data_IF_645909504765
#
_entry.id   IF_645909504765
#
_cell.length_a   1.000
_cell.length_b   1.000
_cell.length_c   1.000
_cell.angle_alpha   90.00
_cell.angle_beta   90.00
_cell.angle_gamma   90.00
#
_symmetry.space_group_name_H-M   'P 1'
#
loop_
_entity.id
_entity.type
_entity.pdbx_description
1 polymer ?
#
# COMPACT_ATOMS: atom_id res chain seq x y z
N UNK A 1 28.71 15.38 -4.82
CA UNK A 1 30.13 14.65 -4.13
C UNK A 1 29.05 13.41 -2.89
N UNK A 2 28.97 12.08 -3.21
CA UNK A 2 27.81 11.94 -2.58
C UNK A 2 28.93 10.53 -1.08
N UNK A 3 28.84 10.98 0.05
CA UNK A 3 29.95 9.98 0.73
C UNK A 3 29.30 8.91 0.99
N UNK A 4 29.85 7.81 0.45
CA UNK A 4 29.79 6.65 0.51
C UNK A 4 30.30 5.54 1.62
N UNK A 5 29.22 6.18 2.95
CA UNK A 5 29.59 5.63 3.92
C UNK A 5 28.31 5.22 4.62
N UNK A 6 27.32 4.61 4.10
CA UNK A 6 26.55 3.63 4.27
C UNK A 6 27.16 2.25 4.72
N UNK A 7 27.90 2.00 5.37
CA UNK A 7 28.40 0.98 6.46
C UNK A 7 27.44 0.96 7.35
N UNK A 8 26.03 0.63 6.47
CA UNK A 8 25.22 0.04 7.70
C UNK A 8 25.80 -1.42 8.07
N UNK A 9 25.98 -1.39 9.62
CA UNK A 9 26.35 -2.57 10.07
C UNK A 9 25.92 -3.93 10.26
N UNK A 10 26.54 -4.71 9.22
CA UNK A 10 26.40 -6.20 8.94
C UNK A 10 26.08 -6.79 10.71
N UNK A 11 24.20 -7.12 10.77
CA UNK A 11 23.87 -7.13 12.30
C UNK A 11 23.95 -9.08 11.34
N UNK A 12 25.24 -9.31 11.02
CA UNK A 12 25.47 -10.69 11.65
C UNK A 12 25.18 -10.63 13.12
N UNK A 13 23.53 -11.13 13.86
CA UNK A 13 24.65 -11.37 15.46
C UNK A 13 25.34 -12.40 15.41
N UNK A 14 26.54 -12.53 15.44
CA UNK A 14 27.39 -13.41 16.28
C UNK A 14 27.20 -13.87 17.43
N UNK A 15 25.93 -14.07 17.93
CA UNK A 15 25.84 -14.94 19.11
C UNK A 15 26.50 -15.87 19.69
N UNK A 16 26.92 -15.96 20.78
CA UNK A 16 27.94 -17.18 21.12
C UNK A 16 26.45 -18.58 21.49
N UNK A 17 27.73 -19.43 21.07
CA UNK A 17 27.26 -21.12 20.66
C UNK A 17 25.75 -21.02 21.26
N UNK A 18 24.30 -21.42 20.63
CA UNK A 18 22.95 -21.26 21.16
C UNK A 18 21.72 -20.24 20.91
N UNK A 19 22.36 -19.17 20.03
CA UNK A 19 20.67 -18.53 19.51
C UNK A 19 19.87 -19.15 18.95
N UNK A 20 18.71 -19.31 19.23
CA UNK A 20 17.80 -20.04 18.55
C UNK A 20 17.09 -19.43 17.89
N UNK A 21 17.27 -19.67 16.27
CA UNK A 21 16.56 -19.26 14.85
C UNK A 21 15.31 -18.37 15.48
N UNK A 22 14.91 -16.88 15.31
CA UNK A 22 13.91 -16.42 15.36
C UNK A 22 13.38 -16.36 14.43
N UNK A 23 11.70 -16.42 13.71
CA UNK A 23 11.05 -16.34 12.33
C UNK A 23 10.36 -15.01 12.71
N UNK A 24 10.72 -14.42 13.83
CA UNK A 24 10.15 -12.73 13.68
C UNK A 24 11.04 -11.63 13.24
N UNK A 25 12.36 -11.87 14.08
CA UNK A 25 13.20 -10.97 13.65
C UNK A 25 13.49 -11.18 11.91
N UNK A 26 13.27 -12.72 11.72
CA UNK A 26 13.48 -12.78 10.47
C UNK A 26 12.88 -12.23 9.28
N UNK A 27 11.23 -11.95 9.08
CA UNK A 27 10.29 -11.34 8.99
C UNK A 27 10.37 -10.22 9.27
N UNK A 28 10.99 -9.37 10.21
CA UNK A 28 10.90 -7.99 10.08
C UNK A 28 12.54 -7.33 9.35
N UNK A 29 13.64 -8.05 9.16
CA UNK A 29 14.57 -8.30 8.34
C UNK A 29 14.10 -8.04 6.74
N UNK A 30 13.23 -8.58 6.53
CA UNK A 30 12.65 -9.19 5.27
C UNK A 30 11.97 -7.56 4.74
N UNK A 31 10.49 -7.16 6.01
CA UNK A 31 9.87 -5.86 5.88
C UNK A 31 10.81 -4.46 5.69
N UNK A 32 11.62 -4.76 6.76
CA UNK A 32 12.66 -3.60 6.09
C UNK A 32 13.30 -3.32 5.04
N UNK A 33 13.67 -4.52 4.51
CA UNK A 33 14.67 -4.36 2.98
C UNK A 33 13.47 -4.12 2.13
N UNK A 34 11.96 -4.72 2.23
CA UNK A 34 11.11 -3.93 1.39
C UNK A 34 10.88 -2.80 1.56
N UNK A 35 10.39 -2.37 2.86
CA UNK A 35 10.71 -0.57 3.22
C UNK A 35 11.17 0.02 2.63
N UNK A 36 13.03 -0.57 2.65
CA UNK A 36 13.88 0.47 2.03
C UNK A 36 14.06 0.22 0.37
N UNK A 37 12.80 -0.60 -0.32
CA UNK A 37 13.24 -1.08 -1.51
C UNK A 37 14.34 -1.50 -2.32
N UNK A 38 15.18 -2.36 -1.12
CA UNK A 38 16.56 -2.90 -1.62
C UNK A 38 16.25 -3.98 -2.68
N UNK A 39 17.07 -4.07 -4.03
CA UNK A 39 16.81 -4.81 -4.84
C UNK A 39 17.46 -6.10 -4.62
N UNK A 40 18.21 -6.44 -3.67
CA UNK A 40 18.57 -7.88 -2.64
C UNK A 40 18.42 -7.86 -1.43
N UNK A 41 17.88 -8.69 -0.83
CA UNK A 41 18.66 -8.79 0.64
C UNK A 41 18.86 -10.70 0.85
N UNK A 42 19.94 -10.84 1.62
CA UNK A 42 20.93 -12.09 2.00
C UNK A 42 20.52 -11.94 4.08
N UNK A 43 20.06 -13.51 4.12
CA UNK A 43 19.56 -12.88 5.38
C UNK A 43 20.49 -15.02 5.44
N UNK A 44 20.52 -15.12 6.64
CA UNK A 44 20.99 -16.70 7.18
C UNK A 44 19.12 -17.12 7.65
N UNK A 45 19.26 -18.27 7.45
CA UNK A 45 18.28 -19.07 7.75
C UNK A 45 18.72 -20.85 8.70
N UNK A 46 18.76 -21.06 9.77
CA UNK A 46 18.83 -22.50 10.43
C UNK A 46 17.31 -22.72 10.64
N UNK A 47 17.83 -24.50 10.52
CA UNK A 47 16.61 -24.98 10.19
C UNK A 47 16.68 -26.71 9.31
N UNK A 48 15.47 -26.80 8.76
CA UNK A 48 15.67 -27.92 7.55
C UNK A 48 15.25 -27.07 6.34
N UNK A 49 15.41 -27.68 5.91
CA UNK A 49 15.59 -27.00 3.88
C UNK A 49 14.24 -26.60 3.87
N UNK A 50 12.72 -28.54 3.96
CA UNK A 50 11.97 -28.05 4.09
C UNK A 50 11.20 -27.01 4.64
N UNK A 51 11.84 -26.26 5.98
CA UNK A 51 11.50 -25.42 6.94
C UNK A 51 11.22 -24.47 5.91
N UNK A 52 12.70 -24.30 5.55
CA UNK A 52 13.33 -23.06 4.80
C UNK A 52 11.88 -22.56 3.57
N UNK A 53 11.98 -23.78 2.81
CA UNK A 53 11.37 -23.50 1.28
C UNK A 53 9.68 -23.15 1.78
N UNK A 54 9.17 -23.51 2.86
CA UNK A 54 8.27 -23.16 3.16
C UNK A 54 7.51 -21.84 3.67
N UNK A 55 8.90 -21.27 4.34
CA UNK A 55 8.78 -20.01 5.42
C UNK A 55 9.29 -18.77 4.47
N UNK A 56 10.09 -18.58 3.76
CA UNK A 56 10.64 -17.80 3.11
C UNK A 56 9.92 -16.63 2.09
N UNK A 57 8.45 -17.76 1.65
CA UNK A 57 7.46 -17.14 1.17
C UNK A 57 6.70 -16.43 1.71
N UNK A 58 6.14 -17.59 3.07
CA UNK A 58 5.87 -16.89 4.20
C UNK A 58 6.06 -15.42 4.77
N UNK A 59 7.41 -15.54 4.94
CA UNK A 59 7.71 -14.13 5.25
C UNK A 59 7.59 -12.89 4.67
N UNK A 60 7.65 -13.29 3.59
CA UNK A 60 6.97 -11.47 2.72
C UNK A 60 5.26 -11.62 3.00
N UNK A 61 4.77 -12.47 3.03
CA UNK A 61 3.34 -12.66 3.28
C UNK A 61 3.18 -11.94 4.55
N UNK A 62 4.10 -12.21 5.47
CA UNK A 62 3.89 -11.89 6.53
C UNK A 62 3.95 -10.36 7.35
N UNK A 63 5.31 -9.85 6.67
CA UNK A 63 5.72 -8.59 5.90
C UNK A 63 5.21 -7.94 5.65
N UNK A 64 3.91 -7.78 4.71
CA UNK A 64 2.74 -7.26 4.43
C UNK A 64 1.31 -6.77 5.73
N UNK A 65 1.64 -7.99 6.38
CA UNK A 65 0.75 -7.75 7.65
C UNK A 65 0.65 -6.83 8.45
N UNK A 66 2.05 -6.05 8.63
CA UNK A 66 2.62 -5.67 10.08
C UNK A 66 1.87 -4.30 9.84
N UNK A 67 1.36 -3.71 10.24
CA UNK A 67 0.50 -1.85 10.21
C UNK A 67 1.04 -1.40 11.24
N UNK A 68 2.74 -0.66 11.16
CA UNK A 68 3.45 0.14 12.05
C UNK A 68 2.24 1.75 11.90
N UNK A 69 1.92 1.54 12.92
CA UNK A 69 0.79 3.31 12.85
C UNK A 69 2.05 4.63 12.30
N UNK A 70 3.13 4.39 12.66
CA UNK A 70 3.90 5.46 12.71
C UNK A 70 4.48 5.76 11.42
N UNK A 71 4.03 5.03 10.16
CA UNK A 71 3.86 5.38 8.95
C UNK A 71 2.86 4.69 8.33
N UNK A 72 2.90 5.28 7.05
CA UNK A 72 1.85 4.82 5.55
C UNK A 72 2.67 4.60 4.75
N UNK A 73 3.34 3.88 4.73
CA UNK A 73 4.63 3.30 3.72
C UNK A 73 4.75 1.73 3.76
N UNK A 74 4.13 1.54 5.07
CA UNK A 74 3.80 -0.15 5.30
C UNK A 74 2.40 -0.74 4.71
N UNK A 75 2.38 -1.71 5.11
CA UNK A 75 0.89 -3.02 4.82
C UNK A 75 0.42 -2.66 3.60
N UNK A 76 -1.16 -1.95 3.40
CA UNK A 76 -1.28 -1.90 2.39
C UNK A 76 -0.65 -1.39 0.89
N UNK A 77 0.45 0.01 1.35
CA UNK A 77 0.87 0.19 0.32
C UNK A 77 1.93 -0.09 0.03
N UNK A 78 2.95 -1.25 0.73
CA UNK A 78 4.14 -1.91 1.03
C UNK A 78 4.06 -3.06 -0.27
N UNK A 79 2.50 -3.99 -0.21
CA UNK A 79 1.98 -4.86 -1.00
C UNK A 79 1.47 -3.86 -2.34
N UNK A 80 1.40 -3.15 -2.52
CA UNK A 80 0.52 -2.26 -3.54
C UNK A 80 2.15 -1.66 -4.39
N UNK A 81 3.48 -1.44 -3.74
CA UNK A 81 4.58 -0.88 -4.68
C UNK A 81 5.29 -2.17 -4.81
N UNK A 82 4.94 -3.50 -4.25
CA UNK A 82 5.93 -4.61 -4.47
C UNK A 82 5.49 -5.36 -5.75
N UNK A 83 6.15 -5.66 -6.88
CA UNK A 83 5.82 -6.49 -7.88
C UNK A 83 6.09 -7.85 -8.07
N UNK A 84 7.36 -8.24 -7.51
CA UNK A 84 7.53 -9.78 -7.34
C UNK A 84 8.88 -9.55 -6.69
N UNK A 85 9.26 -11.22 -6.18
CA UNK A 85 10.71 -11.60 -5.73
C UNK A 85 11.16 -12.83 -6.69
N UNK A 86 12.37 -12.71 -6.57
CA UNK A 86 13.16 -14.48 -6.73
C UNK A 86 13.63 -14.42 -5.28
N UNK A 87 13.65 -16.18 -5.01
CA UNK A 87 14.32 -16.57 -3.50
C UNK A 87 15.30 -17.67 -3.63
N UNK A 88 16.57 -17.54 -3.60
CA UNK A 88 17.29 -18.78 -3.55
C UNK A 88 17.81 -18.96 -2.26
N UNK A 89 17.61 -19.99 -2.22
CA UNK A 89 18.11 -21.10 -1.07
C UNK A 89 19.59 -21.77 -0.98
N UNK A 90 20.69 -21.15 -0.76
CA UNK A 90 22.02 -22.06 -0.11
C UNK A 90 22.23 -22.79 0.81
N UNK A 91 22.82 -23.74 0.74
CA UNK A 91 23.16 -24.30 2.53
C UNK A 91 23.01 -25.85 2.20
N UNK A 92 23.59 -26.12 3.21
CA UNK A 92 23.55 -28.13 3.55
C UNK A 92 23.64 -27.94 5.35
N UNK A 93 23.81 -29.19 5.80
CA UNK A 93 23.49 -29.23 7.34
C UNK A 93 22.98 -27.85 8.12
N UNK A 94 21.18 -27.89 7.72
CA UNK A 94 20.07 -27.24 8.89
C UNK A 94 20.78 -25.64 8.52
N UNK A 95 21.77 -25.00 8.05
CA UNK A 95 22.08 -23.83 8.11
C UNK A 95 22.11 -23.34 6.08
N UNK A 96 20.90 -22.27 6.26
CA UNK A 96 20.57 -21.43 4.42
C UNK A 96 21.13 -20.53 4.61
N UNK A 97 21.95 -19.98 3.44
CA UNK A 97 21.53 -18.44 3.35
C UNK A 97 20.11 -18.46 2.16
N UNK A 98 19.42 -17.16 2.58
CA UNK A 98 18.47 -16.95 1.67
C UNK A 98 18.57 -15.87 0.89
N UNK A 99 18.55 -15.39 -0.29
CA UNK A 99 19.19 -14.36 -0.88
C UNK A 99 17.45 -13.98 -1.65
N UNK A 100 16.93 -13.11 -1.45
CA UNK A 100 15.81 -12.37 -1.78
C UNK A 100 16.50 -11.71 -3.13
N UNK A 101 15.70 -11.80 -4.28
CA UNK A 101 15.82 -10.34 -4.93
C UNK A 101 14.36 -9.50 -5.15
N UNK A 102 14.12 -8.53 -5.02
CA UNK A 102 12.55 -7.87 -5.07
C UNK A 102 13.10 -7.28 -6.63
N UNK A 103 11.89 -6.79 -6.75
CA UNK A 103 11.46 -5.89 -7.47
C UNK A 103 9.94 -5.15 -7.12
N UNK A 104 9.70 -4.02 -7.50
CA UNK A 104 9.09 -2.68 -6.68
C UNK A 104 8.61 -2.12 -8.74
N UNK A 105 7.80 -1.73 -8.40
CA UNK A 105 6.99 -0.61 -9.34
C UNK A 105 7.36 1.16 -9.31
N UNK A 106 7.59 1.13 -7.71
CA UNK A 106 8.26 2.45 -7.51
C UNK A 106 9.23 2.58 -6.61
N UNK A 107 10.26 3.10 -6.66
CA UNK A 107 11.65 3.31 -6.01
C UNK A 107 11.58 3.63 -4.65
N UNK A 108 12.71 3.30 -3.71
CA UNK A 108 12.63 4.09 -2.42
C UNK A 108 12.69 5.73 -2.57
N UNK A 109 13.16 6.46 -3.65
CA UNK A 109 13.75 7.78 -3.88
C UNK A 109 12.29 8.22 -4.31
N UNK A 110 11.68 7.54 -5.33
CA UNK A 110 10.15 8.11 -5.07
C UNK A 110 9.38 7.71 -4.15
N UNK A 111 9.19 7.06 -3.44
CA UNK A 111 8.52 7.21 -2.32
C UNK A 111 8.69 7.91 -1.25
N UNK A 112 10.10 8.28 -0.78
CA UNK A 112 10.10 9.28 -0.14
C UNK A 112 9.80 10.59 -0.55
N UNK A 113 9.82 10.80 -2.29
CA UNK A 113 9.51 11.87 -2.56
C UNK A 113 7.71 12.29 -2.67
N UNK A 114 7.13 11.01 -3.08
CA UNK A 114 5.89 10.98 -2.75
C UNK A 114 5.29 11.64 -0.89
N UNK A 115 5.88 11.26 0.10
CA UNK A 115 5.85 11.13 1.25
C UNK A 115 6.14 12.54 1.72
N UNK A 116 7.32 13.23 0.97
CA UNK A 116 7.55 14.94 1.41
C UNK A 116 6.45 15.61 0.59
N UNK A 117 5.94 15.35 -0.74
CA UNK A 117 4.65 16.05 -0.65
C UNK A 117 3.38 16.01 -0.58
N UNK A 118 3.18 14.74 0.15
CA UNK A 118 2.21 14.79 0.63
C UNK A 118 2.03 15.34 1.73
N UNK A 119 3.45 15.32 2.49
CA UNK A 119 3.19 16.03 3.68
C UNK A 119 2.80 17.97 3.97
N UNK A 120 3.66 18.21 2.35
CA UNK A 120 3.25 19.33 1.90
C UNK A 120 1.72 19.42 1.48
N UNK A 121 0.89 18.55 0.54
CA UNK A 121 -0.42 18.85 0.33
C UNK A 121 -1.13 19.06 1.66
N UNK A 122 -1.12 18.05 2.68
CA UNK A 122 -1.82 17.64 3.79
C UNK A 122 -1.83 19.10 4.54
N UNK A 123 -0.83 19.27 4.59
CA UNK A 123 -0.59 21.18 5.76
C UNK A 123 -1.29 22.40 4.42
N UNK A 124 -1.23 22.39 3.10
CA UNK A 124 -1.53 23.24 2.56
C UNK A 124 -3.40 23.40 2.05
N UNK A 125 -3.72 22.13 2.32
CA UNK A 125 -5.36 21.84 2.42
C UNK A 125 -6.01 21.49 4.17
N UNK A 126 -5.18 22.29 5.00
CA UNK A 126 -5.27 22.45 6.66
C UNK A 126 -6.04 20.90 7.40
N UNK A 127 -5.82 20.17 6.49
CA UNK A 127 -5.93 18.70 6.96
C UNK A 127 -6.00 18.82 8.80
N UNK A 128 -5.06 19.11 9.10
CA UNK A 128 -5.32 19.09 10.74
C UNK A 128 -6.50 19.29 11.60
N UNK A 129 -6.90 20.92 10.37
CA UNK A 129 -8.09 21.78 11.17
C UNK A 129 -9.48 21.04 10.85
N UNK A 130 -9.59 19.80 10.34
CA UNK A 130 -10.88 19.80 9.86
C UNK A 130 -11.15 18.03 10.57
N UNK A 131 -12.62 18.28 10.59
CA UNK A 131 -13.53 17.31 10.79
C UNK A 131 -13.25 15.70 10.17
N UNK A 132 -13.08 14.54 10.34
CA UNK A 132 -12.54 13.14 9.33
C UNK A 132 -13.10 13.59 8.69
N UNK A 133 -14.59 13.86 8.34
CA UNK A 133 -15.41 13.41 6.57
C UNK A 133 -14.84 15.07 5.63
N UNK A 134 -14.24 16.31 6.45
CA UNK A 134 -13.64 17.18 5.35
C UNK A 134 -12.23 16.98 5.33
N UNK A 135 -11.84 16.13 5.58
CA UNK A 135 -10.26 15.47 5.82
C UNK A 135 -10.70 14.30 4.29
N UNK A 136 -11.81 13.87 4.60
CA UNK A 136 -11.65 12.40 3.37
C UNK A 136 -12.05 13.31 2.20
N UNK A 137 -13.09 14.23 1.88
CA UNK A 137 -13.42 15.29 1.47
C UNK A 137 -12.16 16.04 0.67
N UNK A 138 -11.67 16.75 1.35
CA UNK A 138 -10.41 17.35 0.57
C UNK A 138 -9.47 16.93 0.12
N UNK A 139 -9.17 15.40 1.01
CA UNK A 139 -8.42 14.47 -0.18
C UNK A 139 -8.81 13.82 -1.18
N UNK A 140 -10.27 13.51 -1.11
CA UNK A 140 -10.44 13.14 -2.46
C UNK A 140 -11.19 13.77 -4.09
N UNK A 141 -11.44 15.23 -3.18
CA UNK A 141 -10.88 16.37 -4.54
C UNK A 141 -10.07 16.63 -4.98
N UNK A 142 -9.21 16.83 -4.10
CA UNK A 142 -7.63 16.85 -4.25
C UNK A 142 -6.99 15.72 -5.55
N UNK A 143 -7.26 14.82 -5.30
CA UNK A 143 -6.39 13.25 -6.08
C UNK A 143 -7.29 13.38 -7.91
N UNK A 144 -8.73 13.40 -7.02
CA UNK A 144 -9.35 14.03 -8.48
C UNK A 144 -8.91 14.48 -9.25
N UNK A 145 -8.97 16.25 -9.07
CA UNK A 145 -8.60 17.62 -10.02
C UNK A 145 -6.99 17.27 -10.06
N UNK A 146 -6.42 16.49 -9.10
CA UNK A 146 -4.75 16.81 -9.57
C UNK A 146 -4.20 16.06 -10.38
N UNK A 147 -4.84 14.62 -10.53
CA UNK A 147 -3.98 13.56 -11.61
C UNK A 147 -5.30 13.39 -13.23
N UNK A 148 -5.41 12.52 -14.13
CA UNK A 148 -5.79 11.81 -14.97
C UNK A 148 -5.48 10.47 -15.14
N UNK A 149 -6.56 9.80 -14.97
CA UNK A 149 -6.86 8.22 -16.06
C UNK A 149 -5.72 8.65 -16.90
N UNK A 150 -4.76 7.28 -16.64
CA UNK A 150 -4.02 6.78 -17.63
C UNK A 150 -4.54 5.84 -18.62
N UNK A 151 -5.32 5.86 -19.79
CA UNK A 151 -5.84 5.18 -20.72
C UNK A 151 -4.84 4.07 -21.63
N UNK A 152 -3.19 5.00 -21.24
CA UNK A 152 -2.24 4.26 -21.71
C UNK A 152 -1.48 3.06 -21.08
N UNK A 153 -2.51 2.83 -19.82
CA UNK A 153 -2.30 1.68 -19.20
C UNK A 153 -0.33 1.23 -18.68
N UNK A 154 0.19 2.52 -18.28
CA UNK A 154 1.41 1.91 -18.05
C UNK A 154 1.87 2.93 -16.77
N UNK A 155 1.27 3.58 -16.44
CA UNK A 155 1.75 4.22 -14.94
C UNK A 155 0.60 3.77 -13.96
N UNK A 156 1.36 3.13 -12.59
CA UNK A 156 0.34 2.41 -11.67
C UNK A 156 0.71 2.84 -10.10
N UNK A 157 1.58 3.48 -10.01
CA UNK A 157 2.15 4.10 -8.60
C UNK A 157 1.65 5.75 -8.36
N UNK A 158 1.65 5.29 -6.74
CA UNK A 158 0.96 6.47 -6.19
C UNK A 158 2.45 8.12 -6.82
N UNK A 159 3.84 7.48 -7.13
CA UNK A 159 4.18 8.61 -7.41
C UNK A 159 3.87 8.87 -8.92
N UNK A 160 3.28 8.05 -9.85
CA UNK A 160 2.82 8.45 -11.14
C UNK A 160 1.44 9.45 -10.79
N UNK A 161 0.75 8.72 -9.87
CA UNK A 161 -0.45 9.98 -9.38
C UNK A 161 -0.12 11.46 -9.07
N UNK A 162 0.47 11.49 -7.98
CA UNK A 162 1.29 12.53 -7.46
C UNK A 162 1.84 13.42 -8.22
N UNK A 163 3.06 13.18 -9.09
CA UNK A 163 4.18 13.48 -9.54
C UNK A 163 4.00 13.72 -11.22
N UNK A 164 3.33 12.58 -11.41
CA UNK A 164 3.30 12.84 -12.60
C UNK A 164 1.93 12.88 -13.51
N UNK A 165 0.79 13.34 -12.36
CA UNK A 165 -0.04 13.57 -12.57
C UNK A 165 -1.17 12.90 -13.34
N UNK A 166 -0.91 11.51 -13.74
CA UNK A 166 -1.49 10.72 -14.31
C UNK A 166 -1.12 8.96 -13.80
N UNK A 167 -1.87 8.11 -13.63
CA UNK A 167 -1.88 6.61 -12.97
C UNK A 167 -3.34 5.79 -13.59
N UNK A 168 -3.16 4.89 -13.83
CA UNK A 168 -4.72 3.48 -13.88
C UNK A 168 -5.13 3.64 -12.39
N UNK A 169 -5.58 3.01 -11.69
CA UNK A 169 -6.67 3.10 -10.86
C UNK A 169 -5.87 2.61 -9.36
N UNK A 170 -4.41 1.50 -9.76
CA UNK A 170 -3.59 1.31 -8.87
C UNK A 170 -3.04 2.17 -7.83
N UNK A 171 -3.00 3.56 -9.03
CA UNK A 171 -2.40 4.57 -8.54
C UNK A 171 -2.63 5.88 -7.56
N UNK A 172 -4.13 5.82 -8.05
CA UNK A 172 -5.15 6.51 -7.35
C UNK A 172 -5.60 5.72 -5.98
N UNK A 173 -6.03 4.40 -6.06
CA UNK A 173 -5.73 3.91 -5.23
C UNK A 173 -4.86 4.11 -3.75
N UNK A 174 -3.55 3.96 -4.42
CA UNK A 174 -2.47 3.78 -3.35
C UNK A 174 -1.73 5.35 -2.96
N UNK A 175 -2.39 6.11 -3.61
CA UNK A 175 -2.47 7.57 -3.40
C UNK A 175 -3.51 7.86 -2.39
N UNK A 176 -4.90 7.76 -2.64
CA UNK A 176 -5.77 7.60 -1.36
C UNK A 176 -5.42 6.91 -0.03
N UNK A 177 -4.96 5.71 0.07
CA UNK A 177 -4.58 4.94 1.03
C UNK A 177 -3.21 6.19 1.76
N UNK A 178 -2.29 6.34 1.26
CA UNK A 178 -1.31 7.44 1.67
C UNK A 178 -2.11 8.59 2.30
N UNK A 179 -2.52 8.97 2.02
CA UNK A 179 -2.80 10.86 2.44
C UNK A 179 -3.73 10.35 3.49
N UNK A 180 -5.10 9.26 3.29
CA UNK A 180 -5.94 9.07 4.38
C UNK A 180 -5.30 9.01 5.97
N UNK A 181 -4.11 7.65 5.73
CA UNK A 181 -3.52 7.24 6.71
C UNK A 181 -2.57 7.91 7.58
N UNK A 182 -2.14 9.30 6.39
CA UNK A 182 -1.38 10.38 7.06
C UNK A 182 -2.38 11.28 7.64
N UNK A 183 -3.25 11.60 7.33
CA UNK A 183 -4.54 12.62 7.94
C UNK A 183 -5.25 11.55 9.12
N UNK A 184 -4.67 10.71 9.79
CA UNK A 184 -5.33 10.03 10.82
C UNK A 184 -6.74 9.17 10.50
N UNK A 185 -6.68 9.16 9.22
CA UNK A 185 -8.08 8.32 8.77
C UNK A 185 -7.53 6.85 8.33
N UNK A 186 -8.48 5.56 9.09
CA UNK A 186 -8.15 4.29 8.59
C UNK A 186 -8.39 4.47 7.45
N UNK A 187 -7.87 3.72 6.52
CA UNK A 187 -7.79 3.28 4.95
C UNK A 187 -7.12 1.90 4.73
N UNK A 188 -8.23 1.39 3.76
CA UNK A 188 -7.69 -0.12 3.33
C UNK A 188 -7.64 0.44 1.48
N UNK A 189 -6.93 -0.90 0.71
CA UNK A 189 -6.97 -0.63 -0.72
C UNK A 189 -7.33 -2.07 -0.97
N UNK A 190 -8.27 -1.92 -1.66
CA UNK A 190 -9.72 -3.23 -1.95
C UNK A 190 -8.80 -3.54 -3.42
N UNK A 191 -8.67 -4.69 -3.54
CA UNK A 191 -8.49 -5.46 -5.33
C UNK A 191 -9.80 -6.13 -5.52
N UNK A 192 -10.50 -6.21 -7.02
CA UNK A 192 -11.50 -6.90 -7.37
C UNK A 192 -11.84 -6.63 -8.69
N UNK A 193 -13.19 -6.31 -9.40
CA UNK A 193 -13.51 -6.06 -10.25
C UNK A 193 -14.41 -4.54 -10.12
N UNK A 194 -14.70 -4.11 -11.65
CA UNK A 194 -15.46 -2.98 -11.83
C UNK A 194 -15.85 -2.96 -13.16
N UNK A 195 -17.15 -3.45 -12.91
CA UNK A 195 -17.94 -3.69 -14.52
C UNK A 195 -17.19 -4.78 -15.60
N UNK A 196 -16.76 -6.04 -14.24
CA UNK A 196 -16.02 -6.89 -15.11
C UNK A 196 -14.28 -6.69 -15.32
N UNK A 197 -14.13 -5.80 -15.44
CA UNK A 197 -12.17 -5.39 -15.13
C UNK A 197 -11.97 -5.01 -14.21
N UNK A 198 -10.70 -5.93 -14.02
CA UNK A 198 -9.88 -5.41 -12.70
C UNK A 198 -9.73 -4.32 -12.00
N UNK A 199 -9.60 -3.79 -11.03
CA UNK A 199 -10.07 -2.83 -10.64
C UNK A 199 -9.50 -2.31 -8.96
N UNK A 200 -8.86 -1.26 -8.41
CA UNK A 200 -8.55 -1.46 -7.17
C UNK A 200 -9.35 -0.05 -6.52
N UNK A 201 -9.50 0.22 -5.76
CA UNK A 201 -10.25 1.17 -4.99
C UNK A 201 -9.89 1.51 -3.25
N UNK A 202 -10.43 2.17 -2.29
CA UNK A 202 -10.32 2.19 -1.13
C UNK A 202 -11.39 1.91 -0.25
N UNK A 203 -11.70 1.14 0.75
CA UNK A 203 -12.36 1.45 2.14
C UNK A 203 -12.13 2.86 2.75
N UNK A 204 -12.11 3.35 3.40
CA UNK A 204 -12.31 4.50 4.65
C UNK A 204 -12.81 4.53 5.96
N UNK A 205 -12.74 4.99 6.99
CA UNK A 205 -13.30 4.96 8.16
C UNK A 205 -14.15 6.50 8.75
N UNK A 206 -15.13 6.65 8.76
CA UNK A 206 -16.06 7.44 9.13
C UNK A 206 -16.69 6.89 10.15
N UNK A 207 -16.71 7.93 11.44
CA UNK A 207 -17.40 7.41 12.48
C UNK A 207 -17.87 6.12 12.95
N UNK A 208 -16.40 5.27 13.04
CA UNK A 208 -16.71 3.88 13.41
C UNK A 208 -17.15 2.97 12.38
N UNK A 209 -17.86 3.72 11.09
CA UNK A 209 -18.92 2.36 10.09
C UNK A 209 -17.16 2.78 8.62
N UNK A 210 -17.14 1.73 8.56
CA UNK A 210 -16.31 1.54 6.89
C UNK A 210 -17.33 2.28 5.88
N UNK A 211 -17.09 2.74 4.65
CA UNK A 211 -17.49 2.97 3.49
C UNK A 211 -16.59 2.92 2.07
N UNK A 212 -17.00 2.46 0.97
CA UNK A 212 -16.45 2.81 -0.18
C UNK A 212 -15.85 4.33 -1.02
N UNK A 213 -14.57 3.78 -1.22
CA UNK A 213 -14.03 5.53 -1.73
C UNK A 213 -13.65 5.05 -2.98
N UNK A 214 -14.10 5.56 -4.30
CA UNK A 214 -13.36 5.50 -5.52
C UNK A 214 -12.71 6.63 -6.53
N UNK A 215 -11.51 7.25 -5.91
CA UNK A 215 -11.41 8.44 -6.59
C UNK A 215 -10.95 8.35 -8.13
N UNK A 216 -10.87 6.86 -8.49
CA UNK A 216 -10.90 6.61 -9.70
C UNK A 216 -12.08 6.93 -11.24
N UNK A 217 -13.03 6.58 -10.37
CA UNK A 217 -13.96 6.45 -11.10
C UNK A 217 -14.98 7.63 -10.75
N UNK A 218 -14.44 8.33 -9.88
CA UNK A 218 -15.04 10.09 -9.65
C UNK A 218 -14.52 10.88 -10.57
N UNK A 219 -13.21 10.52 -10.82
CA UNK A 219 -12.28 11.43 -12.21
C UNK A 219 -12.63 10.85 -13.38
N UNK A 220 -13.81 11.40 -14.16
CA UNK A 220 -13.99 11.18 -15.58
C UNK A 220 -13.18 11.38 -16.40
N UNK A 221 -13.09 10.80 -17.52
CA UNK A 221 -11.91 11.18 -18.71
C UNK A 221 -13.24 11.60 -19.44
N UNK A 222 -12.09 13.57 -19.66
CA UNK A 222 -12.45 14.04 -20.48
C UNK A 222 -12.14 14.63 -21.80
N UNK A 223 -12.52 14.91 -22.33
CA UNK A 223 -12.30 15.20 -23.94
C UNK A 223 -11.99 16.95 -24.31
N UNK A 224 -12.41 17.61 -23.07
CA UNK A 224 -12.22 18.83 -22.79
C UNK A 224 -10.72 19.19 -22.38
N UNK A 225 -10.31 18.60 -21.85
CA UNK A 225 -9.17 18.77 -20.83
C UNK A 225 -8.97 19.16 -19.64
N UNK A 226 -10.62 19.72 -19.33
CA UNK A 226 -10.87 19.74 -17.76
C UNK A 226 -10.90 19.24 -16.83
N UNK A 227 -10.59 18.54 -15.58
CA UNK A 227 -10.74 18.01 -15.14
C UNK A 227 -12.10 18.00 -14.17
N UNK A 228 -12.56 17.21 -14.25
CA UNK A 228 -14.57 17.16 -13.71
C UNK A 228 -14.25 16.69 -12.38
N UNK A 229 -14.90 16.97 -11.06
CA UNK A 229 -14.97 16.34 -9.80
C UNK A 229 -16.26 15.80 -9.78
N UNK A 230 -16.51 14.52 -9.89
CA UNK A 230 -17.62 13.85 -9.47
C UNK A 230 -17.72 13.05 -7.73
N UNK A 231 -18.69 12.97 -7.20
CA UNK A 231 -19.08 11.57 -5.88
C UNK A 231 -20.01 10.61 -6.19
N UNK A 232 -19.87 10.22 -7.34
CA UNK A 232 -20.48 9.53 -7.58
C UNK A 232 -20.34 7.85 -6.67
N UNK A 233 -18.59 7.74 -6.43
CA UNK A 233 -18.16 6.50 -5.52
C UNK A 233 -17.97 7.30 -4.61
N UNK A 234 -18.32 8.34 -4.09
CA UNK A 234 -17.84 9.04 -2.54
C UNK A 234 -18.41 8.14 -1.58
N UNK A 235 -17.86 7.87 -0.63
CA UNK A 235 -18.44 7.42 0.72
C UNK A 235 -19.97 6.67 0.89
N UNK A 236 -19.74 4.99 -0.16
CA UNK A 236 -20.99 4.89 -0.51
C UNK A 236 -20.74 3.30 0.57
N UNK A 237 -22.12 2.51 0.96
CA UNK A 237 -22.21 1.87 1.17
C UNK A 237 -22.15 0.39 0.57
N UNK A 238 -22.58 -0.79 0.38
CA UNK A 238 -22.44 -1.87 -0.60
C UNK A 238 -23.26 -2.00 -1.86
N UNK A 239 -24.57 -1.18 -1.13
CA UNK A 239 -26.13 -1.47 -2.23
C UNK A 239 -25.56 -0.14 -3.37
N UNK A 240 -25.42 1.01 -2.79
CA UNK A 240 -24.94 1.60 -4.13
C UNK A 240 -23.40 1.71 -4.75
N UNK A 241 -22.84 0.90 -4.40
CA UNK A 241 -21.53 0.50 -5.21
C UNK A 241 -21.41 -0.93 -5.51
N UNK A 242 -22.38 -1.37 -6.09
CA UNK A 242 -23.26 -2.83 -6.91
C UNK A 242 -22.25 -2.97 -8.36
N UNK A 243 -21.27 -1.86 -8.64
CA UNK A 243 -20.55 -1.94 -10.14
C UNK A 243 -19.29 -2.82 -9.82
N UNK A 244 -18.86 -2.84 -8.75
CA UNK A 244 -17.59 -3.61 -7.92
C UNK A 244 -18.00 -4.63 -7.19
N UNK A 245 -16.74 -5.82 -7.42
CA UNK A 245 -17.27 -6.82 -6.77
C UNK A 245 -15.98 -6.66 -6.07
N UNK A 246 -15.07 -7.31 -5.03
CA UNK A 246 -13.96 -7.52 -4.11
C UNK A 246 -13.52 -8.89 -4.45
N UNK A 247 -12.36 -8.86 -4.47
CA UNK A 247 -11.44 -10.34 -4.53
C UNK A 247 -12.26 -10.79 -3.29
N UNK A 248 -11.56 -12.39 -3.66
CA UNK A 248 -12.17 -13.27 -2.28
C UNK A 248 -11.44 -13.37 -1.41
N UNK A 249 -9.90 -12.79 -0.89
CA UNK A 249 -9.71 -12.37 0.13
C UNK A 249 -10.11 -11.25 1.06
N UNK A 250 -10.85 -9.82 0.33
CA UNK A 250 -11.71 -9.37 1.20
C UNK A 250 -13.64 -9.51 1.45
N UNK A 251 -13.66 -10.87 1.35
CA UNK A 251 -15.00 -11.73 1.45
C UNK A 251 -14.82 -12.34 3.01
N UNK A 252 -14.33 -13.00 3.14
CA UNK A 252 -13.63 -13.66 4.26
C UNK A 252 -14.72 -13.00 5.58
N UNK A 253 -15.15 -13.98 6.59
CA UNK A 253 -15.73 -13.66 7.63
C UNK A 253 -14.71 -12.51 8.61
N UNK A 254 -13.32 -12.75 8.41
CA UNK A 254 -12.63 -12.31 9.30
C UNK A 254 -12.18 -11.07 8.49
N UNK A 255 -12.24 -10.88 7.26
CA UNK A 255 -12.35 -9.20 6.83
C UNK A 255 -13.68 -8.43 7.09
N UNK A 256 -14.52 -8.87 6.61
CA UNK A 256 -16.32 -8.20 6.69
C UNK A 256 -16.46 -8.36 8.84
N UNK A 257 -15.88 -8.87 9.46
CA UNK A 257 -15.91 -8.31 11.22
C UNK A 257 -14.80 -7.66 11.51
N UNK A 258 -13.59 -7.20 10.82
CA UNK A 258 -12.68 -6.13 10.93
C UNK A 258 -13.79 -5.37 10.70
N UNK A 259 -14.02 -4.97 9.11
CA UNK A 259 -13.84 -3.46 8.59
C UNK A 259 -15.45 -3.58 7.98
N UNK A 260 -16.32 -3.32 9.32
CA UNK A 260 -18.02 -2.88 9.09
C UNK A 260 -18.34 -2.37 8.61
N UNK A 261 -19.04 -2.23 6.74
CA UNK A 261 -19.10 -1.28 6.11
C UNK A 261 -20.70 -0.85 6.43
N UNK A 262 -20.67 0.37 6.16
CA UNK A 262 -22.29 1.39 7.04
C UNK A 262 -23.30 0.47 5.23
N UNK A 263 -24.36 0.61 6.02
CA UNK A 263 -26.05 0.40 5.55
C UNK A 263 -25.94 1.86 4.91
N UNK A 264 -25.65 2.94 5.21
CA UNK A 264 -25.99 4.07 4.38
C UNK A 264 -24.72 4.85 3.66
N UNK A 265 -25.37 5.17 2.82
CA UNK A 265 -24.12 6.10 1.83
C UNK A 265 -24.28 7.62 2.22
N UNK A 266 -23.47 7.85 2.38
CA UNK A 266 -22.87 9.63 2.83
C UNK A 266 -23.20 9.99 1.32
N UNK A 267 -24.32 11.29 1.30
CA UNK A 267 -24.83 12.17 0.28
C UNK A 267 -24.20 13.37 0.38
N UNK A 268 -22.84 14.16 -0.35
CA UNK A 268 -22.96 15.45 -0.35
C UNK A 268 -24.44 16.46 -0.74
N UNK A 269 -24.39 17.40 -0.45
CA UNK A 269 -25.77 18.06 0.45
C UNK A 269 -24.83 18.97 -0.77
#
# INVERSE_FOLDING_TARGET
>A
MYNNDSVKKWIVKNGPQGEQFNKEEFVEEVREAMLDSRAKLKIKFKGSYEEANKFVGEAVRKAFEIDDKSTSSDYDYLRYRYKGMRVVIKGMLNSYEVVYSFQYNETADQTRKVDEVIKEKLKHLEIDKKSDLEKIKAIHDFIVVNAKYDTGLKRNTAYDNLIHKKSVCQGYAALTYKMMVEAGIPCRIITGTAKDVNHAWNIVELDGSWYNIDCTWDDPVSSDGRSHLEYKYFLKNEEDFKDHVRDQEYMSDKFKNRYKMTNKSYTIE
#
